data_IF_541430041098
#
_entry.id   IF_541430041098
#
_cell.length_a   1.000
_cell.length_b   1.000
_cell.length_c   1.000
_cell.angle_alpha   90.00
_cell.angle_beta   90.00
_cell.angle_gamma   90.00
#
_symmetry.space_group_name_H-M   'P 1'
#
loop_
_entity.id
_entity.type
_entity.pdbx_description
1 polymer ?
#
# COMPACT_ATOMS: atom_id res chain seq x y z
N UNK A 1 -4.20 -5.77 19.12
CA UNK A 1 -3.12 -5.09 17.69
C UNK A 1 -2.06 -4.56 18.58
N UNK A 2 -1.31 -5.22 18.06
CA UNK A 2 0.01 -4.46 18.26
C UNK A 2 0.19 -2.89 17.92
N UNK A 3 0.40 -2.19 18.70
CA UNK A 3 0.53 -0.82 18.21
C UNK A 3 1.67 -0.22 17.05
N UNK A 4 1.12 1.20 16.48
CA UNK A 4 2.26 0.73 15.13
C UNK A 4 3.62 1.47 16.67
N UNK A 5 4.98 1.26 15.30
CA UNK A 5 6.16 1.34 15.66
C UNK A 5 6.44 2.95 15.04
N UNK A 6 6.87 3.93 16.05
CA UNK A 6 7.44 5.05 15.13
C UNK A 6 8.54 5.33 15.21
N UNK A 7 9.39 5.63 14.07
CA UNK A 7 10.96 5.74 14.54
C UNK A 7 11.17 6.34 13.60
N UNK A 8 12.26 7.65 14.00
CA UNK A 8 12.91 8.78 12.63
C UNK A 8 13.90 8.29 12.22
N UNK A 9 13.65 8.38 10.27
CA UNK A 9 14.89 7.75 10.09
C UNK A 9 15.09 9.08 8.95
N UNK A 10 16.40 9.69 9.89
CA UNK A 10 17.26 11.22 9.47
C UNK A 10 16.46 12.03 9.52
N UNK A 11 15.99 12.66 8.32
CA UNK A 11 14.89 14.00 8.54
C UNK A 11 13.66 13.49 8.33
N UNK A 12 13.17 12.22 8.85
CA UNK A 12 12.04 12.03 7.93
C UNK A 12 11.14 11.08 9.18
N UNK A 13 10.23 11.04 9.45
CA UNK A 13 9.41 9.80 10.24
C UNK A 13 8.96 8.28 9.12
N UNK A 14 9.34 7.37 10.03
CA UNK A 14 8.68 6.47 9.16
C UNK A 14 7.52 5.91 10.20
N UNK A 15 6.46 5.31 10.73
CA UNK A 15 5.33 4.66 11.05
C UNK A 15 5.64 3.28 10.59
N UNK A 16 5.62 2.08 11.11
CA UNK A 16 5.76 1.03 10.67
C UNK A 16 4.83 0.43 11.64
N UNK A 17 3.43 -0.50 11.22
CA UNK A 17 2.22 -1.95 11.29
C UNK A 17 2.61 -3.25 10.93
N UNK A 18 2.79 -4.04 11.73
CA UNK A 18 2.77 -5.36 11.49
C UNK A 18 1.57 -6.16 11.93
N UNK A 19 1.08 -6.77 10.84
CA UNK A 19 -0.21 -7.60 11.34
C UNK A 19 -0.66 -9.23 11.03
N UNK A 20 -0.41 -9.67 11.49
CA UNK A 20 -1.09 -11.33 11.41
C UNK A 20 -2.56 -11.22 10.80
N UNK A 21 -2.66 -11.92 9.21
CA UNK A 21 -3.72 -12.50 8.60
C UNK A 21 -4.27 -13.71 8.42
N UNK A 22 -5.30 -14.93 8.68
CA UNK A 22 -5.47 -15.82 8.99
C UNK A 22 -5.60 -16.47 7.39
N UNK A 23 -5.37 -15.71 6.22
CA UNK A 23 -5.33 -16.20 4.88
C UNK A 23 -3.79 -16.44 4.14
N UNK A 24 -3.69 -16.86 3.06
CA UNK A 24 -2.51 -17.14 2.43
C UNK A 24 -2.23 -15.77 1.77
N UNK A 25 -0.72 -15.30 1.43
CA UNK A 25 -0.07 -14.44 0.84
C UNK A 25 -1.15 -13.80 -0.39
N UNK A 26 -1.28 -14.71 -1.23
CA UNK A 26 -1.74 -14.58 -2.37
C UNK A 26 -3.23 -14.13 -1.89
N UNK A 27 -3.92 -14.46 -1.32
CA UNK A 27 -5.23 -13.66 -1.23
C UNK A 27 -5.14 -11.96 -0.42
N UNK A 28 -4.34 -12.34 0.46
CA UNK A 28 -3.94 -10.52 0.98
C UNK A 28 -3.79 -9.85 -0.05
N UNK A 29 -2.34 -10.51 -0.82
CA UNK A 29 -2.01 -9.55 -2.21
C UNK A 29 -3.14 -9.09 -3.30
N UNK A 30 -3.88 -9.81 -3.63
CA UNK A 30 -4.76 -9.70 -4.55
C UNK A 30 -6.03 -8.17 -3.58
N UNK A 31 -6.29 -8.53 -2.27
CA UNK A 31 -6.31 -7.12 -1.61
C UNK A 31 -5.78 -5.64 -1.49
N UNK A 32 -4.53 -5.67 -1.49
CA UNK A 32 -3.44 -4.82 -2.00
C UNK A 32 -3.20 -3.98 -3.83
N UNK A 33 -3.92 -5.33 -4.45
CA UNK A 33 -3.52 -4.42 -5.72
C UNK A 33 -4.62 -4.81 -6.47
N UNK A 34 -5.67 -6.05 -6.42
CA UNK A 34 -7.04 -5.93 -7.44
C UNK A 34 -7.85 -4.61 -6.94
N UNK A 35 -8.74 -3.69 -7.70
CA UNK A 35 -9.40 -2.41 -7.57
C UNK A 35 -10.66 -2.87 -6.39
N UNK A 36 -11.20 -3.96 -6.91
CA UNK A 36 -12.49 -4.64 -6.57
C UNK A 36 -11.90 -4.96 -4.87
N UNK A 37 -11.27 -5.34 -4.53
CA UNK A 37 -10.62 -5.34 -3.29
C UNK A 37 -10.31 -4.48 -2.83
N UNK A 38 -9.22 -3.62 -2.91
CA UNK A 38 -8.42 -2.23 -2.52
C UNK A 38 -9.56 -1.27 -2.03
N UNK A 39 -10.75 -1.26 -2.56
CA UNK A 39 -11.84 -0.27 -2.76
C UNK A 39 -12.64 -0.61 -1.10
N UNK A 40 -12.64 -1.84 -0.68
CA UNK A 40 -13.24 -2.18 0.40
C UNK A 40 -12.40 -1.89 2.08
N UNK A 41 -11.35 -0.92 1.98
CA UNK A 41 -10.71 -0.87 2.60
C UNK A 41 -9.33 0.72 3.10
N UNK A 42 -8.75 0.72 1.53
CA UNK A 42 -8.71 1.79 1.46
C UNK A 42 -8.64 2.77 1.28
N UNK A 43 -8.36 3.95 1.26
CA UNK A 43 -8.89 5.59 1.45
C UNK A 43 -9.36 5.73 0.10
N UNK A 44 -8.35 5.49 -0.48
CA UNK A 44 -8.66 5.91 -2.87
C UNK A 44 -8.40 4.65 -3.31
N UNK A 45 -8.81 5.12 -4.14
CA UNK A 45 -8.78 4.48 -6.09
C UNK A 45 -7.02 4.60 -6.06
N UNK A 46 -6.58 3.71 -6.55
CA UNK A 46 -5.14 3.70 -7.59
C UNK A 46 -5.25 3.25 -9.03
N UNK A 47 -5.46 3.80 -9.85
CA UNK A 47 -5.78 3.61 -10.94
C UNK A 47 -3.93 4.02 -11.65
N UNK A 48 -3.64 2.88 -12.56
CA UNK A 48 -2.61 3.11 -13.20
C UNK A 48 -2.04 1.40 -13.41
N UNK A 49 -0.83 1.42 -13.97
CA UNK A 49 -0.05 -0.10 -14.29
C UNK A 49 0.40 -0.61 -12.93
N UNK A 50 0.15 -2.07 -12.75
CA UNK A 50 1.23 -2.43 -12.08
C UNK A 50 2.05 -3.31 -11.96
N UNK A 51 3.07 -1.81 -12.17
CA UNK A 51 4.83 -2.34 -12.51
C UNK A 51 5.30 -1.15 -12.02
N UNK A 52 6.59 -1.60 -11.68
CA UNK A 52 7.56 -0.35 -11.19
C UNK A 52 7.78 0.30 -12.16
N UNK A 53 7.74 1.76 -11.85
CA UNK A 53 8.38 3.28 -12.60
C UNK A 53 6.58 3.48 -13.41
N UNK A 54 5.62 2.90 -13.29
CA UNK A 54 4.19 2.81 -13.52
C UNK A 54 4.01 4.27 -13.05
N UNK A 55 3.18 5.58 -13.80
CA UNK A 55 2.45 6.30 -12.92
C UNK A 55 1.07 6.28 -12.51
N UNK A 56 0.51 6.60 -11.48
CA UNK A 56 -0.47 6.58 -10.65
C UNK A 56 -0.91 7.83 -10.25
N UNK A 57 -2.53 7.44 -10.37
CA UNK A 57 -3.77 8.53 -10.09
C UNK A 57 -4.27 8.14 -8.70
N UNK A 58 -4.43 8.50 -7.82
CA UNK A 58 -4.81 8.47 -6.62
C UNK A 58 -5.91 9.31 -6.17
N UNK A 59 -7.19 8.64 -6.54
CA UNK A 59 -8.77 9.16 -7.02
C UNK A 59 -9.46 9.04 -5.54
N UNK A 60 -9.81 10.22 -4.72
CA UNK A 60 -10.46 10.05 -3.60
C UNK A 60 -11.87 10.04 -3.66
N UNK A 61 -12.70 9.26 -2.98
CA UNK A 61 -13.65 9.04 -3.40
C UNK A 61 -14.71 10.16 -2.30
N UNK A 62 -15.99 10.41 -3.13
CA UNK A 62 -17.07 11.48 -2.48
C UNK A 62 -16.30 12.64 -2.40
N UNK A 63 -15.10 13.45 -3.38
CA UNK A 63 -14.46 14.39 -3.05
C UNK A 63 -13.61 14.61 -1.55
N UNK A 64 -13.73 13.57 -0.80
CA UNK A 64 -12.96 13.78 0.38
C UNK A 64 -11.41 14.49 0.50
N UNK A 65 -10.70 14.32 -0.44
CA UNK A 65 -9.69 15.16 -0.91
C UNK A 65 -9.23 15.33 -1.75
N UNK A 66 -8.56 16.33 -2.62
CA UNK A 66 -7.97 16.22 -4.03
C UNK A 66 -6.95 15.23 -4.76
N UNK A 67 -7.46 14.93 -5.97
CA UNK A 67 -6.77 13.73 -6.53
C UNK A 67 -5.29 13.86 -6.67
N UNK A 68 -4.61 12.85 -6.66
CA UNK A 68 -2.85 13.10 -6.31
C UNK A 68 -2.42 12.29 -7.23
N UNK A 69 -1.56 12.83 -8.18
CA UNK A 69 -0.23 11.54 -8.93
C UNK A 69 0.51 11.15 -8.18
N UNK A 70 0.68 10.07 -8.71
CA UNK A 70 1.80 9.57 -8.18
C UNK A 70 2.78 8.27 -8.89
N UNK A 71 3.71 7.41 -8.45
CA UNK A 71 4.21 6.48 -9.10
C UNK A 71 4.40 5.41 -8.27
N UNK A 72 4.82 4.16 -8.88
CA UNK A 72 5.28 2.59 -8.42
C UNK A 72 6.41 2.46 -8.62
N UNK A 73 6.86 2.42 -6.88
CA UNK A 73 7.98 2.46 -6.76
C UNK A 73 8.67 1.03 -6.58
N UNK A 74 7.62 0.32 -6.13
CA UNK A 74 8.19 -1.52 -5.58
C UNK A 74 7.13 -2.06 -6.42
N UNK A 75 7.13 -3.01 -7.29
CA UNK A 75 5.79 -4.21 -7.66
C UNK A 75 6.54 -5.75 -7.76
N UNK A 76 6.91 -6.47 -6.71
CA UNK A 76 7.37 -7.35 -6.32
C UNK A 76 6.06 -8.38 -6.20
N UNK A 77 5.72 -9.07 -6.80
CA UNK A 77 4.29 -9.69 -6.52
C UNK A 77 4.93 -11.37 -6.24
N UNK A 78 4.03 -11.99 -5.21
CA UNK A 78 3.01 -11.42 -4.43
C UNK A 78 3.87 -10.70 -2.88
N UNK A 79 4.76 -10.16 -2.44
CA UNK A 79 5.60 -9.83 -1.53
C UNK A 79 5.92 -8.73 -1.37
N UNK A 80 5.81 -7.99 -2.27
CA UNK A 80 6.13 -6.28 -2.05
C UNK A 80 5.54 -5.48 -2.67
N UNK A 81 4.78 -4.15 -2.65
CA UNK A 81 4.01 -3.21 -2.96
C UNK A 81 4.96 -1.95 -2.32
N UNK A 82 5.17 -0.89 -3.16
CA UNK A 82 5.50 0.13 -2.46
C UNK A 82 5.17 1.78 -3.77
N UNK A 83 4.40 2.66 -3.64
CA UNK A 83 4.25 3.72 -4.13
C UNK A 83 3.95 4.78 -3.21
N UNK A 84 4.46 5.92 -3.87
CA UNK A 84 4.28 7.13 -3.96
C UNK A 84 2.37 7.98 -2.99
N UNK A 85 2.90 8.31 -1.94
CA UNK A 85 1.31 8.91 -1.46
C UNK A 85 1.55 10.85 -1.45
N UNK A 86 1.43 11.74 -2.41
CA UNK A 86 1.38 13.02 -1.83
C UNK A 86 3.25 12.83 -2.04
N UNK A 87 3.41 13.53 -0.42
CA UNK A 87 5.31 13.48 -0.22
C UNK A 87 5.94 12.01 -0.03
N UNK A 88 4.75 11.14 0.81
CA UNK A 88 5.29 10.31 1.41
C UNK A 88 5.43 8.90 0.82
N UNK A 89 5.66 7.69 0.90
CA UNK A 89 5.77 6.31 0.79
C UNK A 89 5.07 5.35 1.57
N UNK A 90 4.31 4.73 0.92
CA UNK A 90 3.61 3.83 1.46
C UNK A 90 4.26 2.64 0.90
N UNK A 91 4.86 1.45 1.79
CA UNK A 91 5.14 -0.09 1.51
C UNK A 91 4.53 -0.82 2.57
N UNK A 92 3.99 -1.99 1.59
CA UNK A 92 3.91 -3.09 2.24
C UNK A 92 4.55 -4.40 1.66
N UNK A 93 4.86 -4.91 2.61
CA UNK A 93 5.28 -6.85 2.93
C UNK A 93 4.68 -7.41 3.07
N UNK A 94 4.59 -8.38 2.39
CA UNK A 94 4.01 -9.50 2.68
C UNK A 94 5.12 -10.85 2.80
N UNK A 95 4.52 -11.70 4.03
CA UNK A 95 5.59 -13.33 4.33
C UNK A 95 4.64 -13.73 4.76
N UNK A 96 4.72 -15.53 4.50
CA UNK A 96 4.34 -16.28 5.02
C UNK A 96 4.78 -16.31 6.59
N UNK A 97 3.77 -16.84 7.23
CA UNK A 97 4.17 -16.45 8.61
C UNK A 97 3.45 -17.81 9.45
N UNK A 98 4.09 -19.31 8.85
CA UNK A 98 4.19 -20.58 9.05
C UNK A 98 3.03 -21.33 8.61
N UNK A 99 2.45 -22.21 8.78
CA UNK A 99 1.38 -23.04 8.59
C UNK A 99 0.59 -23.56 10.02
#
# INVERSE_FOLDING_TARGET
>A
MEEGRLERTGERWQLHFTRRLPHPPEKVWRALTEPEHLTEWFPNDIEGERKEGASLRHVFRNDEAPDMDGEMVVYDPPSVLEFTWGDDILRFELRADGD
#
